data_IF_909776390733
#
_entry.id   IF_909776390733
#
_cell.length_a   1.000
_cell.length_b   1.000
_cell.length_c   1.000
_cell.angle_alpha   90.00
_cell.angle_beta   90.00
_cell.angle_gamma   90.00
#
_symmetry.space_group_name_H-M   'P 1'
#
loop_
_entity.id
_entity.type
_entity.pdbx_description
1 polymer ?
#
# COMPACT_ATOMS: atom_id res chain seq x y z
N UNK A 1 -14.62 7.81 6.85
CA UNK A 1 -12.60 7.48 6.30
C UNK A 1 -11.73 7.94 7.08
N UNK A 2 -11.26 9.19 6.10
CA UNK A 2 -10.00 9.41 6.33
C UNK A 2 -10.31 10.98 7.79
N UNK A 3 -11.95 10.97 8.01
CA UNK A 3 -12.85 12.22 8.88
C UNK A 3 -12.34 11.48 10.21
N UNK A 4 -12.26 10.17 10.55
CA UNK A 4 -12.98 9.36 11.00
C UNK A 4 -11.98 8.10 11.98
N UNK A 5 -11.12 7.89 11.17
CA UNK A 5 -9.92 6.99 11.32
C UNK A 5 -8.51 7.90 10.78
N UNK A 6 -7.66 7.92 12.16
CA UNK A 6 -6.14 8.32 11.84
C UNK A 6 -5.12 7.14 11.23
N UNK A 7 -5.54 6.23 11.49
CA UNK A 7 -4.77 5.02 10.30
C UNK A 7 -5.73 4.58 9.27
N UNK A 8 -4.99 4.52 8.38
CA UNK A 8 -6.00 3.43 7.36
C UNK A 8 -5.14 2.32 6.52
N UNK A 9 -5.94 1.36 6.66
CA UNK A 9 -4.60 0.31 6.33
C UNK A 9 -5.49 -0.63 5.06
N UNK A 10 -5.21 -1.16 4.11
CA UNK A 10 -5.01 -1.39 2.24
C UNK A 10 -4.12 -2.74 2.78
N UNK A 11 -4.87 -3.77 1.95
CA UNK A 11 -4.51 -5.19 1.36
C UNK A 11 -3.98 -4.89 0.22
N UNK A 12 -2.71 -5.38 -0.83
CA UNK A 12 -1.97 -5.20 -1.87
C UNK A 12 -1.64 -6.46 -2.18
N UNK A 13 -1.98 -7.03 -2.62
CA UNK A 13 -1.78 -8.59 -3.61
C UNK A 13 -1.44 -8.30 -4.87
N UNK A 14 -0.84 -7.09 -5.26
CA UNK A 14 -0.43 -6.51 -6.55
C UNK A 14 -1.30 -6.74 -8.11
N UNK A 15 -2.17 -7.86 -7.80
CA UNK A 15 -3.64 -7.39 -8.81
C UNK A 15 -4.03 -5.93 -9.34
N UNK A 16 -4.10 -6.08 -10.17
CA UNK A 16 -4.78 -4.51 -11.00
C UNK A 16 -5.44 -3.89 -10.37
N UNK A 17 -7.00 -4.42 -9.50
CA UNK A 17 -7.43 -3.95 -8.53
C UNK A 17 -6.64 -3.13 -7.58
N UNK A 18 -6.27 -4.11 -6.54
CA UNK A 18 -5.45 -3.73 -5.27
C UNK A 18 -4.21 -2.40 -5.73
N UNK A 19 -3.65 -2.59 -7.19
CA UNK A 19 -3.01 -1.25 -7.14
C UNK A 19 -3.81 -0.35 -7.55
N UNK A 20 -4.78 -0.24 -8.32
CA UNK A 20 -5.36 0.69 -8.69
C UNK A 20 -6.08 1.43 -7.84
N UNK A 21 -6.55 0.92 -6.31
CA UNK A 21 -6.80 1.37 -5.40
C UNK A 21 -5.95 2.23 -4.22
N UNK A 22 -5.00 1.39 -4.43
CA UNK A 22 -3.39 1.79 -4.02
C UNK A 22 -3.09 3.39 -4.15
N UNK A 23 -2.83 3.48 -5.49
CA UNK A 23 -2.38 4.27 -6.16
C UNK A 23 -3.73 5.66 -6.21
N UNK A 24 -4.92 5.45 -6.16
CA UNK A 24 -5.93 6.61 -5.84
C UNK A 24 -5.76 6.91 -4.40
N UNK A 25 -5.98 6.16 -3.20
CA UNK A 25 -5.55 5.95 -1.75
C UNK A 25 -4.25 7.15 -1.61
N UNK A 26 -3.46 6.65 -1.98
CA UNK A 26 -1.96 7.85 -2.24
C UNK A 26 -2.09 8.89 -2.76
N UNK A 27 -2.90 8.86 -3.83
CA UNK A 27 -3.39 10.49 -4.40
C UNK A 27 -4.00 11.42 -3.68
N UNK A 28 -5.30 10.79 -3.08
CA UNK A 28 -6.03 11.42 -1.90
C UNK A 28 -5.17 11.55 -0.98
N UNK A 29 -4.88 10.60 -0.41
CA UNK A 29 -4.02 11.18 0.97
C UNK A 29 -2.51 12.42 1.13
N UNK A 30 -2.28 11.83 -0.34
CA UNK A 30 -1.05 13.07 -0.59
C UNK A 30 -1.86 14.74 -0.54
N UNK A 31 -2.99 14.41 -1.16
CA UNK A 31 -3.29 16.05 -1.62
C UNK A 31 -4.52 16.44 -0.49
N UNK A 32 -4.92 15.64 0.41
CA UNK A 32 -6.42 16.03 1.18
C UNK A 32 -5.79 15.29 2.63
N UNK A 33 -5.16 14.46 2.99
CA UNK A 33 -4.96 13.51 4.42
C UNK A 33 -3.77 13.11 4.95
N UNK A 34 -2.22 13.98 4.61
CA UNK A 34 -1.31 13.41 4.54
C UNK A 34 -0.71 13.31 6.21
N UNK A 35 -1.82 14.24 7.16
CA UNK A 35 -1.74 13.80 8.40
C UNK A 35 -1.93 12.80 8.84
N UNK A 36 -2.97 12.05 8.01
CA UNK A 36 -3.46 10.31 8.57
C UNK A 36 -1.68 9.12 8.27
N UNK A 37 -1.91 8.11 8.64
CA UNK A 37 -0.83 6.88 8.50
C UNK A 37 -1.68 6.16 7.80
N UNK A 38 -0.68 5.75 6.71
CA UNK A 38 -1.34 4.40 5.70
C UNK A 38 -0.25 3.58 5.90
N UNK A 39 -1.24 2.62 6.31
CA UNK A 39 -0.70 0.81 6.14
C UNK A 39 -0.95 0.42 4.68
N UNK A 40 0.45 -0.57 4.22
CA UNK A 40 0.65 -1.05 3.08
C UNK A 40 0.82 -2.84 3.65
N UNK A 41 -0.05 -3.58 3.50
CA UNK A 41 -0.18 -4.73 3.87
C UNK A 41 -0.42 -5.91 2.62
N UNK A 42 1.15 -6.86 2.30
CA UNK A 42 0.98 -7.80 1.82
C UNK A 42 1.27 -8.96 2.32
N UNK A 43 0.45 -9.94 2.14
CA UNK A 43 0.44 -11.59 2.38
C UNK A 43 1.38 -12.06 1.43
N UNK A 44 2.43 -12.44 1.69
CA UNK A 44 3.02 -13.65 1.15
C UNK A 44 2.95 -15.27 1.58
N UNK A 45 2.54 -15.78 0.45
CA UNK A 45 2.16 -16.95 0.44
C UNK A 45 3.01 -17.93 -0.01
N UNK A 46 3.80 -18.06 -0.32
CA UNK A 46 5.56 -18.53 -0.86
C UNK A 46 5.18 -19.24 -1.95
N UNK A 47 3.90 -19.34 -2.41
CA UNK A 47 3.46 -19.92 -4.00
C UNK A 47 3.35 -18.97 -4.88
N UNK A 48 3.73 -18.05 -4.61
CA UNK A 48 3.31 -16.82 -5.69
C UNK A 48 4.16 -16.90 -6.89
N UNK A 49 3.50 -16.29 -7.88
CA UNK A 49 4.03 -16.36 -9.02
C UNK A 49 5.75 -15.27 -9.15
N UNK A 50 6.28 -15.35 -9.60
CA UNK A 50 7.94 -14.48 -9.11
C UNK A 50 7.83 -13.28 -9.99
N UNK A 51 6.80 -13.12 -11.19
CA UNK A 51 6.28 -11.69 -11.35
C UNK A 51 5.61 -10.94 -10.89
N UNK A 52 5.07 -11.46 -10.13
CA UNK A 52 3.81 -10.91 -8.99
C UNK A 52 5.01 -10.56 -7.71
N UNK A 53 5.45 -11.36 -6.91
CA UNK A 53 6.24 -10.61 -6.38
C UNK A 53 7.14 -9.93 -6.42
N UNK A 54 8.00 -9.81 -8.09
CA UNK A 54 8.78 -9.00 -8.23
C UNK A 54 8.08 -7.59 -8.18
N UNK A 55 6.66 -7.63 -8.55
CA UNK A 55 6.23 -5.95 -9.04
C UNK A 55 5.75 -5.54 -7.57
N UNK A 56 5.32 -6.64 -6.74
CA UNK A 56 5.61 -6.05 -4.87
C UNK A 56 6.33 -5.56 -4.61
N UNK A 57 7.34 -6.69 -4.97
CA UNK A 57 9.01 -5.69 -4.25
C UNK A 57 9.13 -4.47 -4.93
N UNK A 58 8.85 -4.21 -6.16
CA UNK A 58 8.95 -3.06 -6.65
C UNK A 58 8.13 -1.80 -5.95
N UNK A 59 7.00 -2.37 -5.88
CA UNK A 59 6.10 -1.19 -4.98
C UNK A 59 6.18 -0.68 -4.05
N UNK A 60 6.66 -2.04 -2.93
CA UNK A 60 7.10 -1.86 -1.42
C UNK A 60 8.85 -0.94 -1.51
N UNK A 61 9.46 -0.92 -2.22
CA UNK A 61 10.41 -0.19 -2.40
C UNK A 61 10.34 1.12 -2.73
N UNK A 62 9.44 1.44 -3.68
CA UNK A 62 8.94 2.71 -4.15
C UNK A 62 8.19 3.82 -3.15
N UNK A 63 7.55 2.97 -2.05
CA UNK A 63 6.84 3.22 -0.91
C UNK A 63 7.66 3.39 0.43
N UNK A 64 8.53 3.29 0.20
CA UNK A 64 9.88 2.44 1.88
C UNK A 64 10.40 4.22 1.90
N UNK A 65 10.45 5.13 1.01
CA UNK A 65 10.45 6.89 1.17
C UNK A 65 9.61 7.81 1.44
N UNK A 66 8.51 7.15 1.75
CA UNK A 66 7.17 8.02 1.79
C UNK A 66 6.62 8.63 3.23
N UNK A 67 7.19 9.27 4.05
CA UNK A 67 7.20 9.72 5.03
C UNK A 67 5.21 9.57 5.53
N UNK A 68 4.78 9.22 7.01
CA UNK A 68 3.35 8.54 6.93
C UNK A 68 3.07 7.12 6.36
N UNK A 69 3.45 6.46 5.46
CA UNK A 69 3.43 5.01 5.12
C UNK A 69 4.33 3.73 6.06
N UNK A 70 3.47 3.06 6.66
CA UNK A 70 4.13 1.79 7.02
C UNK A 70 3.71 0.96 6.27
N UNK A 71 4.80 -0.22 6.06
CA UNK A 71 4.98 -1.14 4.90
C UNK A 71 4.92 -2.56 5.80
N UNK A 72 3.74 -3.55 5.76
CA UNK A 72 3.43 -4.72 6.45
C UNK A 72 3.71 -6.07 5.64
N UNK A 73 4.59 -6.56 5.38
CA UNK A 73 5.04 -7.96 4.32
C UNK A 73 5.17 -9.05 5.24
N UNK A 74 3.97 -9.84 5.35
CA UNK A 74 4.02 -11.06 6.25
C UNK A 74 3.22 -11.94 6.07
#
# INVERSE_FOLDING_TARGET
>A
MFQEFKSIYISFSGSKDSDVLLNLLLYYWNNHASDRVIGVFHQDFEAQYTVTTDYITRTFKRLENEYGIELYWV
#
